data_IF_127973883697
#
_entry.id   IF_127973883697
#
_cell.length_a   1.000
_cell.length_b   1.000
_cell.length_c   1.000
_cell.angle_alpha   90.00
_cell.angle_beta   90.00
_cell.angle_gamma   90.00
#
_symmetry.space_group_name_H-M   'P 1'
#
loop_
_entity.id
_entity.type
_entity.pdbx_description
1 polymer ?
#
# COMPACT_ATOMS: atom_id res chain seq x y z
N UNK A 1 -29.25 2.13 13.76
CA UNK A 1 -27.34 3.43 13.64
C UNK A 1 -26.78 2.50 12.98
N UNK A 2 -27.10 2.59 11.36
CA UNK A 2 -26.02 1.41 10.82
C UNK A 2 -24.62 2.42 10.54
N UNK A 3 -23.56 2.05 10.95
CA UNK A 3 -22.62 2.21 10.71
C UNK A 3 -22.26 2.02 9.21
N UNK A 4 -22.27 2.32 8.04
CA UNK A 4 -21.33 2.15 6.78
C UNK A 4 -20.37 1.82 6.92
N UNK A 5 -19.66 1.49 7.25
CA UNK A 5 -18.45 0.89 6.99
C UNK A 5 -18.05 1.06 5.81
N UNK A 6 -17.73 2.64 5.24
CA UNK A 6 -17.31 2.90 3.97
C UNK A 6 -15.72 2.08 3.93
N UNK A 7 -15.86 1.28 2.96
CA UNK A 7 -14.87 0.64 3.14
C UNK A 7 -14.41 1.15 1.66
N UNK A 8 -12.90 1.91 2.45
CA UNK A 8 -11.80 3.04 1.99
C UNK A 8 -11.02 2.24 0.82
N UNK A 9 -11.64 2.00 -0.65
CA UNK A 9 -10.81 1.19 -1.83
C UNK A 9 -9.07 1.80 -1.22
N UNK A 10 -8.37 1.23 -1.05
CA UNK A 10 -7.17 1.57 -0.42
C UNK A 10 -6.04 1.37 -2.33
N UNK A 11 -5.55 2.19 -2.42
CA UNK A 11 -4.68 2.26 -3.52
C UNK A 11 -3.22 2.57 -3.09
N UNK A 12 -1.90 2.36 -3.67
CA UNK A 12 -0.82 2.23 -3.83
C UNK A 12 -0.50 3.95 -3.81
N UNK A 13 -1.49 5.28 -3.92
CA UNK A 13 -1.35 5.95 -3.99
C UNK A 13 -1.81 6.22 -2.08
N UNK A 14 -2.70 5.94 -2.09
CA UNK A 14 -3.19 6.18 -0.83
C UNK A 14 -2.32 5.62 0.53
N UNK A 15 -1.64 4.57 0.50
CA UNK A 15 -0.52 3.93 1.07
C UNK A 15 0.70 4.26 1.35
N UNK A 16 1.21 5.12 -0.13
CA UNK A 16 2.56 5.63 -0.64
C UNK A 16 2.44 6.63 -1.34
N UNK A 17 1.82 7.90 -0.46
CA UNK A 17 2.05 9.41 -1.16
C UNK A 17 3.13 9.83 -1.25
N UNK A 18 3.15 10.41 -2.39
CA UNK A 18 4.35 11.55 -2.52
C UNK A 18 5.79 10.98 -3.08
N UNK A 19 6.76 11.69 -2.81
CA UNK A 19 8.25 11.22 -2.89
C UNK A 19 8.46 10.57 -2.17
N UNK A 20 8.25 10.00 -0.80
CA UNK A 20 8.62 9.27 0.60
C UNK A 20 8.29 8.03 -0.02
N UNK A 21 6.66 8.08 -0.03
CA UNK A 21 5.96 7.34 -0.63
C UNK A 21 6.32 5.87 -1.68
N UNK A 22 7.04 6.60 -3.07
CA UNK A 22 7.29 6.03 -3.65
C UNK A 22 8.98 5.13 -3.37
N UNK A 23 9.66 6.05 -2.44
CA UNK A 23 10.90 5.13 -2.62
C UNK A 23 10.62 4.12 -0.96
N UNK A 24 9.38 4.40 0.05
CA UNK A 24 8.79 2.70 0.62
C UNK A 24 8.19 2.09 0.34
N UNK A 25 7.30 2.64 -0.65
CA UNK A 25 6.89 1.70 -1.65
C UNK A 25 8.48 0.24 -2.33
N UNK A 26 9.39 1.00 -2.80
CA UNK A 26 10.79 0.33 -3.84
C UNK A 26 10.49 -0.63 -2.61
N UNK A 27 11.30 -0.55 -0.95
CA UNK A 27 11.39 -1.07 0.25
C UNK A 27 10.92 -2.12 0.45
N UNK A 28 9.40 -2.09 0.25
CA UNK A 28 7.98 -3.13 0.12
C UNK A 28 8.27 -4.19 -0.55
N UNK A 29 8.47 -3.70 -2.23
CA UNK A 29 8.73 -4.20 -3.38
C UNK A 29 9.53 -5.27 -2.92
N UNK A 30 11.25 -5.01 -2.67
CA UNK A 30 12.43 -5.60 -2.48
C UNK A 30 11.83 -6.59 -0.94
N UNK A 31 11.41 -6.34 -0.04
CA UNK A 31 10.69 -6.70 1.09
C UNK A 31 10.26 -8.14 1.24
N UNK A 32 8.67 -7.87 0.33
CA UNK A 32 8.29 -8.63 -0.27
C UNK A 32 8.04 -9.74 -1.25
N UNK A 33 9.55 -9.46 -1.52
CA UNK A 33 9.37 -9.71 -3.75
C UNK A 33 8.56 -9.49 -4.05
N UNK A 34 7.75 -8.88 -3.99
CA UNK A 34 6.54 -8.27 -4.86
C UNK A 34 7.13 -6.83 -6.10
N UNK A 35 7.96 -7.55 -7.42
CA UNK A 35 8.46 -6.44 -8.40
C UNK A 35 7.04 -6.44 -9.07
N UNK A 36 5.97 -7.00 -9.19
CA UNK A 36 4.63 -6.55 -10.25
C UNK A 36 3.93 -5.45 -9.69
N UNK A 37 3.96 -4.59 -8.42
CA UNK A 37 3.49 -3.41 -8.01
C UNK A 37 4.11 -2.46 -8.36
N UNK A 38 5.00 -2.89 -9.50
CA UNK A 38 6.03 -1.46 -10.13
C UNK A 38 4.73 -0.95 -11.21
N UNK A 39 4.24 -2.64 -11.69
CA UNK A 39 3.57 -2.01 -12.78
C UNK A 39 1.99 -1.78 -12.38
N UNK A 40 1.92 -1.96 -11.22
CA UNK A 40 0.16 -1.88 -11.08
C UNK A 40 -0.09 0.01 -11.02
N UNK A 41 -1.20 0.17 -11.20
CA UNK A 41 -1.87 1.75 -11.57
C UNK A 41 -1.65 1.93 -10.07
N UNK A 42 -1.35 3.32 -9.93
CA UNK A 42 -0.97 4.16 -8.28
C UNK A 42 -2.89 4.06 -7.77
N UNK A 43 -3.72 4.30 -8.52
CA UNK A 43 -4.88 4.95 -8.01
C UNK A 43 -5.73 3.76 -8.39
N UNK A 44 -5.38 2.58 -8.85
CA UNK A 44 -6.14 1.23 -8.92
C UNK A 44 -6.16 0.31 -7.25
N UNK A 45 -7.46 -0.05 -7.48
CA UNK A 45 -8.08 -0.62 -5.95
C UNK A 45 -7.21 -2.14 -5.77
N UNK A 46 -6.65 -1.78 -4.91
CA UNK A 46 -5.82 -3.21 -4.17
C UNK A 46 -7.53 -3.74 -3.36
N UNK A 47 -6.66 -5.85 -3.32
CA UNK A 47 -7.40 -6.11 -2.80
C UNK A 47 -7.05 -6.11 -1.50
N UNK A 48 -8.42 -6.30 -0.14
CA UNK A 48 -8.27 -6.18 1.15
C UNK A 48 -6.74 -6.91 1.84
N UNK A 49 -6.12 -8.38 1.42
CA UNK A 49 -5.23 -8.76 1.63
C UNK A 49 -4.18 -7.99 1.18
N UNK A 50 -3.86 -7.91 0.20
CA UNK A 50 -2.89 -7.17 -0.41
C UNK A 50 -2.34 -5.56 0.11
N UNK A 51 -3.64 -5.08 0.17
CA UNK A 51 -3.68 -3.59 0.92
C UNK A 51 -2.76 -4.04 2.13
N UNK A 52 -3.91 -5.05 3.29
CA UNK A 52 -3.17 -5.05 4.50
C UNK A 52 -1.53 -6.02 4.80
N UNK A 53 -1.26 -6.65 3.62
CA UNK A 53 0.11 -7.05 3.70
C UNK A 53 1.22 -5.49 3.34
N UNK A 54 1.03 -5.24 2.65
CA UNK A 54 1.65 -3.59 2.10
C UNK A 54 2.01 -2.48 3.37
N UNK A 55 0.13 -2.23 3.88
CA UNK A 55 0.53 -1.62 5.17
C UNK A 55 1.30 -1.80 6.22
N UNK A 56 1.66 -3.19 6.74
CA UNK A 56 2.49 -3.83 7.20
C UNK A 56 3.79 -3.51 7.07
N UNK A 57 3.85 -3.89 5.63
CA UNK A 57 5.58 -4.09 5.18
C UNK A 57 6.16 -2.20 5.23
N UNK A 58 5.26 -1.53 4.96
CA UNK A 58 5.51 -0.15 5.01
C UNK A 58 5.66 0.27 6.52
N UNK A 59 4.92 0.05 7.78
CA UNK A 59 5.19 0.26 8.91
C UNK A 59 6.04 0.12 9.60
N UNK A 60 6.32 -1.20 9.23
CA UNK A 60 7.90 -1.70 9.65
C UNK A 60 9.27 -0.67 9.01
N UNK A 61 8.80 -0.10 8.19
CA UNK A 61 9.94 1.11 7.40
C UNK A 61 9.50 2.13 7.92
N UNK A 62 8.49 2.15 8.61
CA UNK A 62 8.03 4.40 9.17
C UNK A 62 8.74 3.77 11.07
N UNK A 63 9.26 3.38 11.35
CA UNK A 63 9.87 3.32 12.36
C UNK A 63 11.48 2.74 12.26
N UNK A 64 11.89 3.28 11.08
CA UNK A 64 12.87 2.99 11.41
C UNK A 64 13.97 4.45 10.33
#
# INVERSE_FOLDING_TARGET
MTVAAALRVKTLQSLFPGIKGRMQLVKVMLHLRMPELAEMGRDEPLDDELARRLELARDMFAMG
#
